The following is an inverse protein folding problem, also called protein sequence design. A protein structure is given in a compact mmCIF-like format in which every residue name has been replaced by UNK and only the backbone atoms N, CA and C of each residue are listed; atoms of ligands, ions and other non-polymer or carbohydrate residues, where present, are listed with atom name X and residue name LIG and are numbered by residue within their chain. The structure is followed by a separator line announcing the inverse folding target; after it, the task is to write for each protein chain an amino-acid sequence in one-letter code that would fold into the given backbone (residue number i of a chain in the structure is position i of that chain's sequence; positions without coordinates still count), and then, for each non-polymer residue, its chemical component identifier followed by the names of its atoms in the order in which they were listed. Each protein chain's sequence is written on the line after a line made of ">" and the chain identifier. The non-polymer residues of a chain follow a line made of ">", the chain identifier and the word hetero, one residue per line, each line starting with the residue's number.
data_IF_839216438691
#
_entry.id   IF_839216438691
#
_cell.length_a   1.000
_cell.length_b   1.000
_cell.length_c   1.000
_cell.angle_alpha   90.00
_cell.angle_beta   90.00
_cell.angle_gamma   90.00
#
_symmetry.space_group_name_H-M   'P 1'
#
loop_
_entity.id
_entity.type
_entity.pdbx_description
1 polymer ?
#
# COMPACT_ATOMS: atom_id res chain seq x y z
N UNK A 1 -25.61 4.89 -31.69
CA UNK A 1 -26.89 4.85 -30.79
C UNK A 1 -26.45 3.86 -29.53
N UNK A 2 -26.20 4.20 -28.59
CA UNK A 2 -26.08 4.94 -27.71
C UNK A 2 -24.66 5.32 -26.79
N UNK A 3 -24.51 6.59 -26.41
CA UNK A 3 -23.28 6.92 -24.89
C UNK A 3 -23.59 7.10 -23.88
N UNK A 4 -22.98 6.64 -22.46
CA UNK A 4 -22.15 7.87 -22.42
C UNK A 4 -20.27 7.75 -21.57
N UNK A 5 -19.77 8.11 -22.21
CA UNK A 5 -18.56 8.82 -21.11
C UNK A 5 -18.85 8.30 -19.89
N UNK A 6 -17.56 7.42 -19.51
CA UNK A 6 -17.45 7.53 -17.96
C UNK A 6 -15.82 7.95 -17.58
N UNK A 7 -16.28 9.61 -17.46
CA UNK A 7 -15.60 9.88 -16.72
C UNK A 7 -14.93 9.43 -15.01
N UNK A 8 -13.39 9.54 -15.42
CA UNK A 8 -12.62 9.31 -14.40
C UNK A 8 -12.71 7.92 -13.41
N UNK A 9 -12.65 7.16 -14.12
CA UNK A 9 -12.81 5.87 -13.10
C UNK A 9 -11.55 5.48 -12.57
N UNK A 10 -11.25 5.91 -11.51
CA UNK A 10 -9.94 5.88 -10.47
C UNK A 10 -9.72 4.38 -10.51
N UNK A 11 -8.63 3.94 -10.94
CA UNK A 11 -8.12 2.25 -10.89
C UNK A 11 -8.20 2.03 -9.48
N UNK A 12 -9.01 0.49 -9.18
CA UNK A 12 -9.20 0.84 -7.93
C UNK A 12 -7.67 0.60 -7.12
N UNK A 13 -7.94 0.33 -5.95
CA UNK A 13 -6.70 0.66 -5.18
C UNK A 13 -5.94 -0.67 -5.21
N UNK A 14 -6.99 -1.72 -4.59
CA UNK A 14 -6.32 -3.34 -4.54
C UNK A 14 -7.27 -3.82 -5.64
N UNK A 15 -6.17 -4.88 -6.00
CA UNK A 15 -6.36 -5.69 -7.48
C UNK A 15 -7.05 -7.01 -6.44
N UNK A 16 -8.78 -7.08 -7.50
CA UNK A 16 -9.56 -8.24 -6.92
C UNK A 16 -9.56 -9.61 -7.40
N UNK A 17 -8.35 -10.16 -8.03
CA UNK A 17 -7.45 -11.42 -8.24
C UNK A 17 -7.03 -11.80 -6.64
N UNK A 18 -6.05 -10.52 -6.36
CA UNK A 18 -5.42 -10.74 -5.45
C UNK A 18 -6.16 -11.26 -3.91
N UNK A 19 -7.66 -10.11 -3.64
CA UNK A 19 -8.39 -10.27 -2.94
C UNK A 19 -9.10 -11.68 -3.04
N UNK A 20 -9.52 -12.29 -3.70
CA UNK A 20 -9.59 -13.81 -4.47
C UNK A 20 -9.03 -14.93 -3.71
N UNK A 21 -7.35 -14.75 -4.56
CA UNK A 21 -6.62 -15.41 -3.67
C UNK A 21 -6.47 -15.55 -2.09
N UNK A 22 -6.31 -14.53 -1.32
CA UNK A 22 -6.00 -14.46 0.26
C UNK A 22 -7.59 -15.05 0.61
N UNK A 23 -8.97 -14.77 -0.07
CA UNK A 23 -9.86 -15.78 0.23
C UNK A 23 -9.55 -16.82 -0.10
N UNK A 24 -9.11 -17.43 -1.24
CA UNK A 24 -9.27 -18.97 -1.72
C UNK A 24 -8.14 -20.05 -0.03
N UNK A 25 -6.85 -19.00 0.04
CA UNK A 25 -6.22 -19.51 1.33
C UNK A 25 -6.56 -19.36 2.40
N UNK A 26 -7.64 -18.62 3.05
CA UNK A 26 -8.47 -18.87 4.38
C UNK A 26 -10.21 -19.87 3.81
N UNK A 27 -9.93 -20.53 2.77
CA UNK A 27 -11.16 -21.71 2.48
C UNK A 27 -11.98 -20.73 2.91
N UNK A 28 -12.53 -19.26 2.47
CA UNK A 28 -13.84 -18.28 2.08
C UNK A 28 -14.01 -18.12 3.39
N UNK A 29 -13.20 -18.13 4.57
CA UNK A 29 -13.14 -17.49 6.08
C UNK A 29 -13.02 -15.78 5.63
N UNK A 30 -14.44 -15.21 6.03
CA UNK A 30 -14.19 -13.65 6.02
C UNK A 30 -13.39 -13.15 7.35
N UNK A 31 -13.27 -14.25 8.43
CA UNK A 31 -12.53 -13.48 9.53
C UNK A 31 -10.89 -13.47 9.18
N UNK A 32 -10.82 -14.87 8.62
CA UNK A 32 -9.46 -14.89 8.20
C UNK A 32 -8.86 -13.38 7.13
N UNK A 33 -9.91 -13.55 6.34
CA UNK A 33 -9.92 -12.05 5.54
C UNK A 33 -9.97 -10.70 6.07
N UNK A 34 -10.27 -10.75 7.40
CA UNK A 34 -10.30 -9.27 8.34
C UNK A 34 -9.04 -9.32 9.53
N UNK A 35 -8.67 -10.09 9.42
CA UNK A 35 -7.42 -10.75 9.78
C UNK A 35 -6.35 -10.05 9.42
N UNK A 36 -6.03 -10.75 8.11
CA UNK A 36 -4.77 -10.69 7.20
C UNK A 36 -4.70 -8.62 7.19
N UNK A 37 -6.39 -8.33 6.34
CA UNK A 37 -6.22 -6.71 6.45
C UNK A 37 -5.66 -6.09 7.71
N UNK A 38 -6.66 -6.17 8.75
CA UNK A 38 -6.23 -5.35 10.04
C UNK A 38 -4.72 -5.82 10.11
N UNK A 39 -3.98 -6.46 10.24
CA UNK A 39 -2.33 -7.01 10.02
C UNK A 39 -1.81 -5.94 9.14
N UNK A 40 -2.21 -6.32 7.87
CA UNK A 40 -1.91 -4.96 6.65
C UNK A 40 -1.70 -3.86 7.30
N UNK A 41 -2.99 -3.42 7.79
CA UNK A 41 -3.00 -1.60 7.80
C UNK A 41 -2.54 -1.35 9.10
N UNK A 42 -1.74 -2.13 10.30
CA UNK A 42 -1.29 -2.03 11.87
C UNK A 42 0.09 -2.00 11.11
N UNK A 43 0.58 -2.96 10.44
CA UNK A 43 2.05 -3.18 10.33
C UNK A 43 2.38 -1.83 9.12
N UNK A 44 1.59 -1.87 8.40
CA UNK A 44 2.31 -0.23 7.40
C UNK A 44 1.55 0.81 7.97
N UNK A 45 1.10 1.03 8.38
CA UNK A 45 1.18 2.46 9.36
C UNK A 45 2.27 2.28 10.04
N UNK A 46 2.67 1.58 11.28
CA UNK A 46 4.00 1.70 11.52
C UNK A 46 5.05 1.96 10.53
N UNK A 47 5.36 1.21 9.67
CA UNK A 47 6.38 1.35 8.58
C UNK A 47 6.01 2.77 8.02
N UNK A 48 4.75 3.55 7.52
CA UNK A 48 4.63 4.95 7.16
C UNK A 48 5.56 6.06 8.27
N UNK A 49 4.97 5.87 9.64
CA UNK A 49 5.76 6.23 10.61
C UNK A 49 7.70 6.29 10.68
N UNK A 50 7.74 4.93 10.53
CA UNK A 50 8.87 4.62 10.50
C UNK A 50 9.63 5.51 9.51
N UNK A 51 9.47 5.15 8.07
CA UNK A 51 9.65 6.63 6.95
C UNK A 51 10.13 7.47 7.27
N UNK A 52 8.58 8.45 7.83
CA UNK A 52 9.04 9.60 8.23
C UNK A 52 10.25 10.35 9.06
N UNK A 53 10.53 9.24 10.19
CA UNK A 53 11.23 9.30 10.96
C UNK A 53 12.79 8.79 10.64
N UNK A 54 12.89 8.18 9.84
CA UNK A 54 14.22 7.71 9.40
C UNK A 54 14.79 8.95 8.26
N UNK A 55 13.64 9.53 7.36
CA UNK A 55 13.79 10.33 6.32
C UNK A 55 14.37 11.59 7.36
N UNK A 56 13.51 11.82 8.59
CA UNK A 56 14.30 12.80 9.15
C UNK A 56 15.72 13.00 10.22
N UNK A 57 15.74 11.62 10.14
CA UNK A 57 17.26 11.15 10.94
C UNK A 57 18.39 11.18 9.83
N UNK A 58 17.87 11.18 8.63
CA UNK A 58 19.02 10.66 7.35
C UNK A 58 19.42 9.60 7.48
N UNK A 59 18.60 8.49 7.94
CA UNK A 59 19.24 7.01 7.81
C UNK A 59 18.32 6.20 6.83
N UNK A 60 19.16 6.25 5.71
CA UNK A 60 18.95 5.54 4.34
C UNK A 60 18.91 4.05 4.42
N UNK A 61 19.09 3.58 5.38
CA UNK A 61 19.07 2.11 5.66
C UNK A 61 17.90 1.46 6.13
N UNK A 62 17.40 2.53 7.05
CA UNK A 62 16.07 2.18 7.93
C UNK A 62 14.83 2.98 6.53
N UNK A 63 15.28 3.63 6.31
CA UNK A 63 14.18 4.26 5.08
C UNK A 63 13.69 3.28 4.03
N UNK A 64 15.16 2.57 3.37
CA UNK A 64 14.28 1.99 2.20
C UNK A 64 14.18 0.35 3.10
N UNK A 65 14.77 0.02 4.09
CA UNK A 65 13.96 -1.00 4.30
C UNK A 65 12.49 -1.10 5.36
N UNK A 66 11.77 0.14 5.53
CA UNK A 66 10.60 0.43 5.68
C UNK A 66 9.72 0.35 4.03
N UNK A 67 10.53 0.87 3.61
CA UNK A 67 9.82 0.81 2.37
C UNK A 67 9.66 -0.39 1.60
N UNK A 68 10.66 -1.08 1.35
CA UNK A 68 10.77 -2.57 0.95
C UNK A 68 9.83 -3.47 2.15
N UNK A 69 9.28 -3.23 3.39
CA UNK A 69 8.63 -3.87 3.49
C UNK A 69 6.67 -3.73 3.20
N UNK A 70 6.69 -2.35 3.02
CA UNK A 70 5.43 -1.67 2.64
C UNK A 70 4.98 -2.41 1.19
N UNK A 71 6.03 -2.14 0.72
CA UNK A 71 5.94 -2.85 -0.74
C UNK A 71 5.35 -3.99 -0.66
N UNK A 72 5.72 -5.25 -0.10
CA UNK A 72 6.36 -6.62 -0.08
C UNK A 72 4.46 -7.03 0.68
N UNK A 73 3.80 -5.79 1.99
CA UNK A 73 3.12 -6.48 2.40
C UNK A 73 1.97 -5.01 1.21
N UNK A 74 2.06 -4.44 0.53
CA UNK A 74 1.16 -4.21 -0.57
C UNK A 74 1.06 -5.10 -2.22
N UNK A 75 1.82 -6.09 -2.25
CA UNK A 75 1.91 -6.97 -3.10
C UNK A 75 0.81 -8.13 -2.90
N UNK A 76 0.89 -8.29 -1.45
CA UNK A 76 0.18 -9.74 -0.99
C UNK A 76 -1.16 -9.02 -0.82
N UNK A 77 -1.80 -7.82 -0.73
CA UNK A 77 -2.93 -7.46 -0.90
C UNK A 77 -3.34 -6.80 -2.24
N UNK A 78 -2.73 -6.44 -3.26
CA UNK A 78 -2.85 -6.40 -4.92
C UNK A 78 -2.81 -4.95 -4.86
N UNK A 79 -2.22 -4.59 -3.77
CA UNK A 79 -2.17 -2.47 -3.81
C UNK A 79 -0.82 -2.48 -4.57
N UNK A 80 -1.18 -2.42 -5.60
CA UNK A 80 -0.03 -2.46 -6.80
C UNK A 80 0.27 -0.53 -7.06
N UNK A 81 -0.08 0.51 -6.93
CA UNK A 81 -0.24 1.71 -6.74
C UNK A 81 0.72 1.66 -5.44
N UNK A 82 1.16 1.59 -4.49
CA UNK A 82 1.47 1.51 -2.80
C UNK A 82 2.53 0.76 -3.09
N UNK A 83 2.57 -0.47 -4.01
CA UNK A 83 3.87 -0.78 -3.71
C UNK A 83 4.70 -0.63 -4.85
N UNK A 84 4.56 0.29 -5.75
CA UNK A 84 5.28 0.82 -7.04
C UNK A 84 5.68 2.35 -6.52
N UNK A 85 5.20 2.88 -5.27
CA UNK A 85 5.32 4.09 -4.64
C UNK A 85 6.67 3.47 -3.80
N UNK A 86 6.69 3.07 -2.75
CA UNK A 86 7.17 2.12 -2.15
C UNK A 86 8.41 1.42 -2.81
N UNK A 87 8.36 1.37 -4.19
CA UNK A 87 9.72 0.62 -4.73
C UNK A 87 10.67 1.90 -5.26
N UNK A 88 9.70 3.15 -5.68
CA UNK A 88 10.60 4.59 -5.84
C UNK A 88 11.26 4.86 -4.38
N UNK A 89 10.57 4.96 -3.44
CA UNK A 89 11.28 5.44 -1.98
C UNK A 89 12.60 4.71 -1.76
N UNK A 90 12.03 3.47 -1.85
CA UNK A 90 13.18 2.23 -1.73
C UNK A 90 14.64 2.42 -2.75
N UNK A 91 14.04 2.87 -3.97
CA UNK A 91 15.02 2.86 -4.77
C UNK A 91 16.16 4.61 -4.77
N UNK A 92 15.09 4.98 -4.15
CA UNK A 92 15.65 6.93 -3.63
C UNK A 92 16.64 7.01 -2.51
N UNK A 93 16.11 5.92 -1.52
CA UNK A 93 16.80 5.67 -0.18
C UNK A 93 18.18 4.98 -0.84
N UNK A 94 18.63 4.17 -1.56
CA UNK A 94 19.36 2.89 -1.94
C UNK A 94 20.66 3.71 -2.89
N UNK A 95 19.70 4.90 -3.40
CA UNK A 95 20.79 5.66 -4.01
C UNK A 95 21.50 7.11 -3.44
N UNK A 96 20.87 7.23 -2.13
CA UNK A 96 21.37 8.84 -1.56
C UNK A 96 20.55 9.54 -1.90
N UNK A 97 19.70 9.80 -2.68
CA UNK A 97 18.95 10.65 -3.49
C UNK A 97 17.28 11.17 -2.57
N UNK A 98 17.92 11.58 -1.43
CA UNK A 98 16.43 12.21 -0.23
C UNK A 98 15.51 13.09 -1.01
N UNK A 99 15.88 13.86 -2.30
CA UNK A 99 15.71 15.46 -2.63
C UNK A 99 14.36 14.67 -3.61
N UNK A 100 12.87 15.33 -2.73
CA UNK A 100 11.26 14.79 -3.07
C UNK A 100 11.10 13.41 -2.36
N UNK A 101 11.56 12.77 -1.55
CA UNK A 101 11.74 11.90 -0.80
C UNK A 101 10.69 12.17 0.23
N UNK A 102 10.56 13.39 0.80
CA UNK A 102 9.01 13.43 1.35
C UNK A 102 7.73 13.98 0.79
N UNK A 103 7.49 14.40 -0.51
CA UNK A 103 6.36 14.23 -1.07
C UNK A 103 5.90 12.49 -1.79
N UNK A 104 7.12 12.00 -2.00
CA UNK A 104 6.46 10.38 -2.11
C UNK A 104 6.18 9.73 -0.98
N UNK A 105 6.58 9.81 0.34
CA UNK A 105 6.11 9.34 1.30
C UNK A 105 4.59 9.91 1.89
N UNK A 106 4.17 11.29 1.12
CA UNK A 106 3.28 12.33 1.26
C UNK A 106 1.99 10.98 0.18
N UNK A 107 2.52 10.81 -0.71
CA UNK A 107 1.35 9.75 -1.47
C UNK A 107 1.70 8.65 -1.64
N UNK A 108 2.38 8.09 -0.43
CA UNK A 108 2.18 6.94 -0.21
C UNK A 108 1.06 6.78 0.85
N UNK A 109 1.17 7.69 1.74
CA UNK A 109 0.15 7.33 3.10
C UNK A 109 -1.25 8.09 2.10
N UNK A 110 -1.28 8.83 1.22
CA UNK A 110 -2.31 9.15 0.40
C UNK A 110 -2.98 7.78 -0.10
N UNK A 111 -2.30 6.90 -1.19
CA UNK A 111 -2.93 5.46 -1.65
C UNK A 111 -2.79 4.61 0.01
N UNK A 112 -2.20 4.48 0.84
CA UNK A 112 -1.98 3.90 1.91
C UNK A 112 -3.97 3.97 2.31
N UNK A 113 -3.89 5.18 2.30
CA UNK A 113 -5.75 5.04 2.58
C UNK A 113 -6.95 4.98 1.85
N UNK A 114 -6.66 5.46 0.37
CA UNK A 114 -7.35 4.65 -0.56
C UNK A 114 -7.50 2.90 -0.46
N UNK A 115 -6.18 2.08 -0.37
CA UNK A 115 -6.45 0.94 0.05
C UNK A 115 -6.82 0.47 1.53
N UNK A 116 -7.00 0.97 2.44
CA UNK A 116 -7.50 0.89 3.78
C UNK A 116 -8.92 0.71 3.45
N UNK A 117 -9.35 2.06 2.87
CA UNK A 117 -11.11 2.16 2.61
C UNK A 117 -11.86 1.02 1.86
N UNK A 118 -10.85 0.68 0.79
CA UNK A 118 -11.07 -0.31 -0.33
C UNK A 118 -11.12 -1.50 0.64
N UNK A 119 -10.44 -1.75 1.15
CA UNK A 119 -9.82 -3.37 1.95
C UNK A 119 -11.22 -3.65 3.43
N UNK A 120 -11.39 -2.31 3.52
CA UNK A 120 -13.10 -2.09 4.87
C UNK A 120 -14.03 -2.35 4.05
N UNK A 121 -14.57 -1.57 3.28
CA UNK A 121 -15.40 -1.85 2.38
C UNK A 121 -15.50 -3.48 1.82
N UNK A 122 -14.81 -4.12 1.24
CA UNK A 122 -14.14 -5.37 0.88
C UNK A 122 -15.05 -6.66 2.38
N UNK A 123 -14.63 -6.26 3.34
CA UNK A 123 -14.64 -7.02 4.79
C UNK A 123 -16.24 -6.51 5.54
N UNK A 124 -16.46 -5.37 5.39
CA UNK A 124 -17.24 -4.85 5.96
C UNK A 124 -18.73 -4.68 5.38
N UNK A 125 -18.83 -4.89 4.01
CA UNK A 125 -19.50 -4.78 3.43
C UNK A 125 -20.78 -6.59 3.53
#
# INVERSE_FOLDING_TARGET
>A
METPDHAGQEKPAVDAAAIERLRDIGDGDMAFLKDVFSAFESDTAQRLVAMRQTLAAGDLTGLKRAAHTVKGSSLNVGASNLASSSLQLEQMAGSGKLEGAAELIGRIEEEFKRVTVELRNIVGG
#
